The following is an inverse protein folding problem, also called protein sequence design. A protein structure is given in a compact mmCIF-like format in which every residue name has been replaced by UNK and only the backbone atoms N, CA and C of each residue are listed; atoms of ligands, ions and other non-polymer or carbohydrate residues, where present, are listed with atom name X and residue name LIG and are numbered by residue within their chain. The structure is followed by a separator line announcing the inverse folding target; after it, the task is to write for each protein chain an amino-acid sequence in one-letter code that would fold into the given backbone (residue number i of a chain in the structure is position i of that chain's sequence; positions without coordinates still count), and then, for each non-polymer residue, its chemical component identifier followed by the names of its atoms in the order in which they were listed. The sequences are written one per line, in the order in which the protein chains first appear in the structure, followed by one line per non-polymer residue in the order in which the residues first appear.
data_IF_560544191475
#
_entry.id   IF_560544191475
#
_cell.length_a   1.000
_cell.length_b   1.000
_cell.length_c   1.000
_cell.angle_alpha   90.00
_cell.angle_beta   90.00
_cell.angle_gamma   90.00
#
_symmetry.space_group_name_H-M   'P 1'
#
loop_
_entity.id
_entity.type
_entity.pdbx_description
1 polymer ?
#
# COMPACT_ATOMS: atom_id res chain seq x y z
N UNK A 1 -25.43 -14.86 -1.21
CA UNK A 1 -24.24 -15.29 -0.96
C UNK A 1 -23.17 -14.08 0.25
N UNK A 2 -23.09 -14.70 1.18
CA UNK A 2 -22.38 -14.33 2.13
C UNK A 2 -20.71 -14.17 1.71
N UNK A 3 -19.90 -12.94 1.33
CA UNK A 3 -18.34 -13.08 1.32
C UNK A 3 -17.63 -13.53 2.47
N UNK A 4 -16.99 -14.67 2.23
CA UNK A 4 -15.91 -15.18 3.48
C UNK A 4 -15.26 -14.25 3.23
N UNK A 5 -14.22 -13.07 4.09
CA UNK A 5 -13.44 -12.42 4.29
C UNK A 5 -12.70 -12.67 5.18
N UNK A 6 -11.22 -13.49 5.28
CA UNK A 6 -10.32 -14.50 6.31
C UNK A 6 -9.00 -13.62 5.50
N UNK A 7 -8.50 -12.81 6.82
CA UNK A 7 -7.33 -12.75 6.46
C UNK A 7 -6.91 -13.32 8.54
N UNK A 8 -5.44 -14.04 8.00
CA UNK A 8 -4.92 -14.95 8.99
C UNK A 8 -3.27 -14.57 9.20
N UNK A 9 -2.63 -13.63 10.03
CA UNK A 9 -1.61 -13.95 10.60
C UNK A 9 -1.30 -15.02 10.64
N UNK A 10 -0.08 -15.95 10.11
CA UNK A 10 0.94 -16.82 10.78
C UNK A 10 -0.10 -18.10 11.07
N UNK A 11 0.88 -19.79 10.50
CA UNK A 11 0.83 -20.49 9.96
C UNK A 11 -0.22 -21.46 10.07
N UNK A 12 -0.94 -22.31 9.67
CA UNK A 12 -1.66 -23.09 10.16
C UNK A 12 -1.31 -24.90 10.20
N UNK A 13 -1.15 -25.27 11.03
CA UNK A 13 -0.77 -26.42 10.75
C UNK A 13 -1.73 -27.78 10.40
N UNK A 14 -1.38 -28.65 9.25
CA UNK A 14 -2.01 -29.46 8.69
C UNK A 14 -3.31 -30.15 9.00
N UNK A 15 -4.53 -29.92 8.92
CA UNK A 15 -6.05 -30.59 9.19
C UNK A 15 -6.59 -30.83 8.37
N UNK A 16 -6.64 -32.61 8.37
CA UNK A 16 -7.41 -33.56 7.64
C UNK A 16 -8.98 -33.39 7.08
N UNK A 17 -8.70 -33.32 6.26
CA UNK A 17 -10.23 -33.66 5.21
C UNK A 17 -11.44 -34.44 5.77
N UNK A 18 -11.84 -34.42 7.06
CA UNK A 18 -12.56 -35.81 7.02
C UNK A 18 -14.26 -35.43 6.29
N UNK A 19 -15.08 -35.74 5.13
CA UNK A 19 -15.76 -35.08 4.51
C UNK A 19 -17.01 -36.11 5.27
N UNK A 20 -18.42 -35.34 5.49
CA UNK A 20 -19.65 -35.86 5.73
C UNK A 20 -20.67 -34.60 5.28
N UNK A 21 -21.42 -35.50 4.40
CA UNK A 21 -22.06 -34.52 3.50
C UNK A 21 -24.03 -34.51 4.25
N UNK A 22 -24.47 -33.57 4.88
CA UNK A 22 -26.20 -33.31 5.18
C UNK A 22 -27.02 -32.30 4.51
N UNK A 23 -27.36 -33.66 3.23
CA UNK A 23 -28.51 -32.63 2.05
C UNK A 23 -30.13 -32.36 3.48
N UNK A 24 -30.24 -31.32 3.10
CA UNK A 24 -32.21 -30.95 3.60
C UNK A 24 -32.38 -30.70 3.01
N UNK A 25 -33.34 -30.37 1.83
CA UNK A 25 -34.39 -29.99 1.06
C UNK A 25 -35.29 -28.80 1.64
N UNK A 26 -35.48 -27.47 1.41
CA UNK A 26 -36.63 -26.86 1.56
C UNK A 26 -37.27 -25.64 0.83
N UNK A 27 -38.29 -25.21 0.56
CA UNK A 27 -38.59 -23.87 0.29
C UNK A 27 -38.29 -22.79 -0.22
N UNK A 28 -38.81 -22.32 -0.91
CA UNK A 28 -38.95 -20.95 -1.93
C UNK A 28 -40.16 -20.25 -1.34
N UNK A 29 -40.16 -18.82 -1.32
CA UNK A 29 -41.35 -18.31 -2.56
C UNK A 29 -40.75 -17.06 -3.18
N UNK A 30 -41.46 -16.90 -4.23
CA UNK A 30 -41.41 -15.74 -5.11
C UNK A 30 -41.91 -14.71 -4.62
N UNK A 31 -41.56 -13.24 -5.07
CA UNK A 31 -40.70 -12.67 -6.69
C UNK A 31 -40.48 -11.07 -5.51
N UNK A 32 -39.65 -10.17 -6.58
CA UNK A 32 -40.06 -9.51 -7.64
C UNK A 32 -38.41 -8.63 -8.36
N UNK A 33 -38.97 -8.42 -9.57
CA UNK A 33 -37.92 -8.07 -10.56
C UNK A 33 -38.29 -6.46 -10.99
N UNK A 34 -37.55 -5.71 -10.92
CA UNK A 34 -37.61 -4.49 -11.32
C UNK A 34 -36.48 -4.50 -12.39
N UNK A 35 -36.15 -4.25 -13.92
CA UNK A 35 -35.04 -3.37 -14.22
C UNK A 35 -35.91 -2.03 -15.03
N UNK A 36 -35.49 -1.67 -15.94
CA UNK A 36 -34.38 -0.26 -15.80
C UNK A 36 -35.00 0.74 -16.07
N UNK A 37 -34.54 1.41 -15.77
CA UNK A 37 -34.56 3.41 -16.69
C UNK A 37 -33.26 3.74 -16.90
N UNK A 38 -33.30 3.59 -18.35
CA UNK A 38 -32.75 4.41 -19.18
C UNK A 38 -32.85 6.15 -19.08
N UNK A 39 -32.06 6.75 -18.48
CA UNK A 39 -32.23 8.44 -19.28
C UNK A 39 -30.77 9.24 -19.45
N UNK A 40 -30.73 8.96 -20.46
CA UNK A 40 -30.14 10.10 -21.87
C UNK A 40 -29.10 11.59 -20.74
N UNK A 41 -27.70 10.77 -20.96
CA UNK A 41 -27.14 12.03 -21.38
C UNK A 41 -27.08 13.27 -20.99
N UNK A 42 -26.49 13.95 -20.23
CA UNK A 42 -26.07 15.73 -20.55
C UNK A 42 -24.75 15.56 -20.61
N UNK A 43 -23.83 16.13 -21.10
CA UNK A 43 -22.45 16.79 -21.23
C UNK A 43 -22.51 17.90 -20.66
N UNK A 44 -21.92 17.89 -19.78
CA UNK A 44 -21.51 19.29 -19.19
C UNK A 44 -19.91 19.34 -18.60
N UNK A 45 -19.49 19.39 -19.05
CA UNK A 45 -17.56 20.19 -18.69
C UNK A 45 -17.94 21.28 -17.33
N UNK A 46 -16.88 21.30 -16.49
CA UNK A 46 -16.75 22.11 -16.07
C UNK A 46 -17.85 22.89 -14.74
N UNK A 47 -17.01 22.42 -13.42
CA UNK A 47 -17.06 23.09 -12.33
C UNK A 47 -16.23 22.43 -11.12
N UNK A 48 -15.06 22.66 -10.98
CA UNK A 48 -14.35 22.42 -9.38
C UNK A 48 -15.17 22.49 -8.31
N UNK A 49 -16.32 21.58 -8.33
CA UNK A 49 -16.89 21.97 -6.73
C UNK A 49 -15.97 20.86 -5.60
N UNK A 50 -15.08 22.06 -4.74
CA UNK A 50 -14.84 21.66 -3.55
C UNK A 50 -16.28 21.14 -2.92
N UNK A 51 -16.65 19.96 -2.44
CA UNK A 51 -17.30 19.04 -1.67
C UNK A 51 -16.72 19.20 -0.54
N UNK A 52 -17.62 19.95 0.81
CA UNK A 52 -17.15 19.59 1.83
C UNK A 52 -16.21 18.14 2.13
N UNK A 53 -15.12 17.95 2.35
CA UNK A 53 -14.35 16.84 2.63
C UNK A 53 -15.02 16.01 3.97
N UNK A 54 -15.48 14.84 3.61
CA UNK A 54 -16.47 14.07 4.58
C UNK A 54 -14.68 13.35 5.26
N UNK A 55 -14.23 13.01 6.40
CA UNK A 55 -13.27 12.39 6.88
C UNK A 55 -12.84 11.18 6.18
N UNK A 56 -11.46 11.38 5.38
CA UNK A 56 -11.26 10.52 4.83
C UNK A 56 -10.84 9.02 5.67
N UNK A 57 -11.47 7.52 5.61
CA UNK A 57 -11.37 7.01 6.41
C UNK A 57 -10.43 6.42 6.51
N UNK A 58 -8.98 6.84 5.41
CA UNK A 58 -7.49 6.35 5.68
C UNK A 58 -7.04 7.16 6.53
N UNK A 59 -7.45 7.83 7.35
CA UNK A 59 -6.54 8.96 8.31
C UNK A 59 -6.62 8.20 9.41
N UNK A 60 -7.51 7.42 9.91
CA UNK A 60 -7.57 6.35 11.06
C UNK A 60 -6.26 4.85 11.04
N UNK A 61 -5.47 5.21 9.60
CA UNK A 61 -4.72 4.21 9.63
C UNK A 61 -2.94 4.50 9.25
N UNK A 62 -2.90 6.06 9.76
CA UNK A 62 -1.91 6.21 10.83
C UNK A 62 -0.71 6.45 9.53
N UNK A 63 -1.08 6.29 7.76
CA UNK A 63 -0.51 6.73 7.13
C UNK A 63 0.52 7.57 6.28
N UNK A 64 1.34 7.68 6.11
CA UNK A 64 2.36 8.84 5.49
C UNK A 64 1.33 9.80 5.19
N UNK A 65 1.88 11.60 5.23
CA UNK A 65 0.85 12.31 5.02
C UNK A 65 1.26 12.23 3.12
N UNK A 66 2.19 12.34 3.00
CA UNK A 66 2.00 12.03 0.60
C UNK A 66 0.76 10.69 0.43
N UNK A 67 0.71 9.63 1.12
CA UNK A 67 -0.10 8.70 0.41
C UNK A 67 -1.58 9.06 1.09
N UNK A 68 -1.43 9.24 2.05
CA UNK A 68 -2.80 10.00 2.23
C UNK A 68 -3.62 11.03 1.70
N UNK A 69 -2.70 12.23 1.03
CA UNK A 69 -3.00 13.00 -0.36
C UNK A 69 -2.68 12.31 -1.36
N UNK A 70 -2.15 11.62 -1.86
CA UNK A 70 -2.04 10.32 -3.04
C UNK A 70 -3.46 9.19 -2.94
N UNK A 71 -4.28 9.01 -1.99
CA UNK A 71 -5.37 8.30 -1.69
C UNK A 71 -6.47 9.26 -1.94
N UNK A 72 -6.33 11.07 -1.51
CA UNK A 72 -7.38 11.69 -1.64
C UNK A 72 -7.54 11.91 -3.33
N UNK A 73 -6.26 11.98 -4.17
CA UNK A 73 -6.15 12.26 -5.28
C UNK A 73 -6.89 11.19 -5.97
N UNK A 74 -6.85 10.43 -5.54
CA UNK A 74 -7.17 9.36 -6.66
C UNK A 74 -8.71 9.05 -5.76
N UNK A 75 -9.27 9.67 -5.19
CA UNK A 75 -10.61 9.40 -5.23
C UNK A 75 -11.38 8.75 -4.08
N UNK A 76 -10.46 8.42 -3.65
CA UNK A 76 -11.07 7.26 -2.28
C UNK A 76 -10.90 7.82 -1.12
N UNK A 77 -12.67 7.74 -0.72
CA UNK A 77 -12.87 8.17 0.50
C UNK A 77 -12.87 7.61 1.66
N UNK A 78 -13.69 6.22 1.80
CA UNK A 78 -13.62 5.20 2.49
C UNK A 78 -12.80 3.63 2.02
N UNK A 79 -12.36 3.51 2.92
CA UNK A 79 -11.43 2.10 2.90
C UNK A 79 -12.15 1.03 2.54
N UNK A 80 -11.98 0.23 1.63
CA UNK A 80 -12.94 -1.57 1.53
C UNK A 80 -12.38 -1.95 2.73
N UNK A 81 -13.38 -3.28 3.53
CA UNK A 81 -13.64 -4.36 3.87
C UNK A 81 -11.82 -4.65 4.63
N UNK A 82 -11.51 -5.14 3.17
CA UNK A 82 -9.90 -5.80 3.08
C UNK A 82 -8.89 -4.78 3.71
N UNK A 83 -9.00 -3.32 3.07
CA UNK A 83 -8.06 -2.71 3.66
C UNK A 83 -7.80 -2.18 4.95
N UNK A 84 -9.73 -2.35 5.65
CA UNK A 84 -9.24 -1.66 6.52
C UNK A 84 -8.76 -2.70 7.72
N UNK A 85 -9.18 -4.11 7.33
CA UNK A 85 -8.48 -5.44 8.39
C UNK A 85 -6.52 -5.74 7.58
N UNK A 86 -6.41 -5.50 6.85
CA UNK A 86 -5.28 -5.56 6.05
C UNK A 86 -4.32 -4.32 6.44
N UNK A 87 -4.45 -3.62 5.90
CA UNK A 87 -3.31 -2.22 6.49
C UNK A 87 -3.46 -2.08 7.88
N UNK A 88 -3.78 -2.12 8.89
CA UNK A 88 -3.20 -1.74 10.14
C UNK A 88 -2.50 -3.05 10.20
N UNK A 89 -3.22 -4.41 10.29
CA UNK A 89 -2.33 -5.57 10.48
C UNK A 89 -1.00 -5.58 10.07
N UNK A 90 -0.77 -4.76 8.34
CA UNK A 90 0.57 -5.15 7.84
C UNK A 90 1.80 -3.73 8.59
N UNK A 91 0.66 -2.48 9.20
CA UNK A 91 1.35 -1.58 9.86
C UNK A 91 1.66 -1.70 11.61
N UNK A 92 1.17 -2.48 12.30
CA UNK A 92 1.13 -2.85 13.64
C UNK A 92 2.37 -2.64 14.33
N UNK A 93 3.32 -3.37 13.43
CA UNK A 93 4.85 -3.83 14.52
C UNK A 93 5.42 -2.61 14.13
N UNK A 94 5.50 -1.70 12.85
CA UNK A 94 5.91 -0.51 12.99
C UNK A 94 5.86 0.37 13.88
N UNK A 95 4.77 0.48 15.21
CA UNK A 95 4.48 1.31 15.76
C UNK A 95 4.93 0.81 17.38
N UNK A 96 5.15 -0.43 17.73
CA UNK A 96 5.42 -1.17 18.84
C UNK A 96 7.80 -0.66 18.83
N UNK A 97 7.51 0.37 19.26
CA UNK A 97 9.21 0.63 19.29
C UNK A 97 10.05 0.59 20.13
N UNK A 98 9.91 -0.94 20.66
CA UNK A 98 10.45 -1.46 21.67
C UNK A 98 11.56 -2.86 21.45
N UNK A 99 11.37 -3.85 19.99
CA UNK A 99 12.12 -4.73 20.02
C UNK A 99 12.24 -5.37 18.53
N UNK A 100 12.53 -4.27 17.65
CA UNK A 100 12.84 -4.58 16.01
C UNK A 100 11.86 -4.54 15.16
N UNK A 101 11.86 -3.49 13.90
CA UNK A 101 10.73 -4.32 12.74
C UNK A 101 10.38 -5.43 12.73
N UNK A 102 9.40 -6.46 13.47
CA UNK A 102 9.07 -7.43 12.83
C UNK A 102 7.83 -7.46 11.52
N UNK A 103 8.09 -7.73 10.68
CA UNK A 103 6.88 -7.67 9.30
C UNK A 103 6.33 -8.65 10.20
N UNK A 104 4.61 -8.67 9.98
CA UNK A 104 3.72 -9.59 10.11
C UNK A 104 3.37 -10.41 9.04
N UNK A 105 3.71 -11.53 8.88
CA UNK A 105 3.17 -12.17 7.55
C UNK A 105 1.40 -12.42 7.49
N UNK A 106 0.88 -11.93 6.44
CA UNK A 106 -0.45 -11.92 6.16
C UNK A 106 -1.12 -12.90 4.68
N UNK A 107 -1.56 -13.63 5.33
CA UNK A 107 -2.87 -14.36 4.33
C UNK A 107 -4.18 -13.58 4.15
N UNK A 108 -4.05 -13.19 2.88
CA UNK A 108 -5.16 -12.47 2.50
C UNK A 108 -6.39 -13.28 1.29
N UNK A 109 -7.36 -13.56 1.65
CA UNK A 109 -8.61 -14.06 0.85
C UNK A 109 -10.10 -13.23 0.30
N UNK A 110 -9.53 -13.35 -0.97
CA UNK A 110 -11.11 -11.98 -1.43
C UNK A 110 -10.91 -12.00 -2.78
N UNK A 111 -12.15 -11.47 -3.44
CA UNK A 111 -12.66 -11.98 -5.00
C UNK A 111 -11.79 -10.65 -5.90
N UNK A 112 -11.33 -10.61 -7.48
CA UNK A 112 -11.16 -9.25 -7.78
C UNK A 112 -12.26 -8.19 -7.72
N UNK A 113 -11.71 -6.76 -7.71
CA UNK A 113 -12.26 -5.44 -7.46
C UNK A 113 -12.41 -5.43 -5.58
N UNK A 114 -11.91 -6.18 -4.71
CA UNK A 114 -12.22 -6.11 -3.60
C UNK A 114 -11.26 -4.57 -3.04
N UNK A 115 -10.32 -4.42 -3.99
CA UNK A 115 -9.40 -3.38 -3.74
C UNK A 115 -7.83 -3.80 -2.89
N UNK A 116 -7.68 -4.97 -3.14
CA UNK A 116 -6.62 -5.88 -2.67
C UNK A 116 -4.91 -5.32 -3.01
N UNK A 117 -4.96 -4.43 -4.04
CA UNK A 117 -4.12 -3.89 -4.81
C UNK A 117 -3.21 -2.78 -3.85
N UNK A 118 -4.32 -2.00 -3.00
CA UNK A 118 -3.85 -0.70 -2.24
C UNK A 118 -3.77 -1.23 -1.02
N UNK A 119 -4.07 -2.22 -0.85
CA UNK A 119 -4.67 -2.88 0.94
C UNK A 119 -2.95 -3.63 1.01
N UNK A 120 -2.43 -3.76 -0.23
CA UNK A 120 -0.70 -4.24 0.38
C UNK A 120 0.02 -2.86 -0.04
N UNK A 121 -0.15 -2.68 -1.29
CA UNK A 121 0.57 -1.04 -2.01
C UNK A 121 0.96 -0.21 -0.75
N UNK A 122 -0.31 0.05 0.01
CA UNK A 122 0.23 1.98 0.58
C UNK A 122 0.87 0.89 2.07
N UNK A 123 0.80 0.06 2.73
CA UNK A 123 1.47 -0.95 3.73
C UNK A 123 3.56 -0.26 3.44
N UNK A 124 3.46 -0.70 2.40
CA UNK A 124 4.46 -1.17 1.54
C UNK A 124 5.48 0.19 0.91
N UNK A 125 4.50 0.90 0.30
CA UNK A 125 4.96 2.38 0.31
C UNK A 125 5.32 3.50 1.57
N UNK A 126 4.62 2.96 2.64
CA UNK A 126 4.93 3.88 3.79
C UNK A 126 6.15 3.14 4.04
N UNK A 127 6.06 2.10 4.45
CA UNK A 127 7.71 1.38 4.71
C UNK A 127 9.12 1.85 4.27
N UNK A 128 8.62 2.08 2.76
CA UNK A 128 9.68 2.65 2.12
C UNK A 128 9.96 4.04 2.12
N UNK A 129 8.81 4.71 2.25
CA UNK A 129 9.22 6.33 2.44
C UNK A 129 9.70 6.65 3.65
N UNK A 130 9.57 5.62 4.88
CA UNK A 130 9.90 5.63 6.10
C UNK A 130 11.60 5.33 6.06
N UNK A 131 12.31 4.39 5.72
CA UNK A 131 13.56 3.47 5.19
C UNK A 131 14.17 4.62 4.71
N UNK A 132 13.49 5.52 3.23
CA UNK A 132 13.96 6.46 2.48
C UNK A 132 14.48 7.32 3.30
N UNK A 133 13.71 8.02 4.03
CA UNK A 133 13.74 9.37 5.14
C UNK A 133 14.75 9.31 5.99
N UNK A 134 14.68 8.04 7.13
CA UNK A 134 15.70 7.59 7.82
C UNK A 134 16.96 7.54 7.35
N UNK A 135 17.50 6.91 5.89
CA UNK A 135 18.52 6.78 4.87
C UNK A 135 19.04 8.32 4.80
N UNK A 136 18.18 9.30 4.09
CA UNK A 136 18.37 10.52 4.29
C UNK A 136 19.24 11.39 5.33
N UNK A 137 18.43 11.41 6.35
CA UNK A 137 18.80 11.77 7.60
C UNK A 137 19.94 10.85 8.32
N UNK A 138 20.54 9.86 8.01
CA UNK A 138 21.50 9.54 8.12
C UNK A 138 22.59 9.61 7.05
N UNK A 139 22.77 10.17 6.02
CA UNK A 139 23.46 10.68 5.04
C UNK A 139 23.89 12.02 5.46
N UNK A 140 22.81 12.92 5.82
CA UNK A 140 22.90 14.35 6.50
C UNK A 140 23.73 14.29 7.80
N UNK A 141 23.40 13.43 8.70
CA UNK A 141 24.23 13.09 9.60
C UNK A 141 25.81 12.98 9.71
N UNK A 142 25.62 11.92 8.84
CA UNK A 142 27.14 11.63 8.45
C UNK A 142 27.91 12.69 7.48
N UNK A 143 27.07 13.13 6.80
CA UNK A 143 28.16 14.55 6.33
C UNK A 143 27.88 15.73 7.56
N UNK A 144 27.74 16.11 7.78
CA UNK A 144 27.26 17.19 9.05
C UNK A 144 28.97 16.62 10.15
N UNK A 145 28.72 15.39 10.60
CA UNK A 145 30.20 14.69 11.32
C UNK A 145 31.29 14.73 10.61
N UNK A 146 31.24 14.70 9.44
CA UNK A 146 32.13 14.48 8.74
C UNK A 146 32.95 16.20 8.48
N UNK A 147 31.98 17.15 8.07
CA UNK A 147 32.38 18.86 8.32
C UNK A 147 32.82 19.25 9.69
N UNK A 148 32.02 18.52 10.88
CA UNK A 148 32.86 18.98 12.28
C UNK A 148 34.32 17.75 12.75
N UNK A 149 34.45 17.24 11.92
CA UNK A 149 35.56 16.51 12.02
C UNK A 149 36.71 17.33 11.59
N UNK A 150 36.06 17.65 10.29
CA UNK A 150 37.63 18.39 9.65
C UNK A 150 37.35 19.94 9.92
N UNK A 151 36.29 20.97 10.62
CA UNK A 151 37.13 22.26 11.13
C UNK A 151 37.48 21.71 12.47
N UNK A 152 37.57 20.34 13.47
CA UNK A 152 37.98 20.17 14.73
C UNK A 152 39.44 20.06 13.97
N UNK A 153 40.10 19.58 12.87
CA UNK A 153 41.49 19.72 12.44
C UNK A 153 41.62 20.11 11.34
N UNK A 154 41.17 21.73 11.33
CA UNK A 154 41.63 23.02 10.49
C UNK A 154 41.44 22.90 9.24
N UNK A 155 40.90 21.62 8.70
CA UNK A 155 40.84 21.15 7.39
C UNK A 155 39.67 21.75 6.85
N UNK A 156 39.73 22.12 5.32
CA UNK A 156 38.57 22.66 4.09
C UNK A 156 37.08 21.28 4.47
N UNK A 157 35.81 21.82 4.95
CA UNK A 157 34.90 21.41 4.43
C UNK A 157 34.79 20.36 3.34
N UNK A 158 34.46 18.56 3.00
CA UNK A 158 34.42 17.73 2.46
C UNK A 158 33.10 18.75 1.35
N UNK A 159 32.94 18.37 0.14
CA UNK A 159 32.54 18.33 -1.60
C UNK A 159 31.74 17.77 -1.14
N UNK A 160 30.41 17.99 -1.75
CA UNK A 160 29.38 17.12 -2.23
C UNK A 160 28.93 16.44 -2.86
N UNK A 161 28.87 15.31 -2.92
CA UNK A 161 29.00 14.36 -4.09
C UNK A 161 28.13 14.43 -5.48
N UNK A 162 28.74 14.75 -6.58
CA UNK A 162 28.16 14.96 -7.22
C UNK A 162 27.27 13.75 -8.31
N UNK A 163 25.88 13.95 -8.83
CA UNK A 163 25.42 13.30 -9.28
C UNK A 163 25.60 12.65 -10.25
N UNK A 164 26.28 11.34 -10.38
CA UNK A 164 27.41 10.85 -11.51
C UNK A 164 25.48 10.43 -12.39
N UNK A 165 26.28 10.01 -14.06
CA UNK A 165 25.19 9.72 -15.00
C UNK A 165 25.33 8.17 -14.91
N UNK A 166 23.97 7.64 -14.46
CA UNK A 166 23.24 6.58 -14.44
C UNK A 166 23.41 5.43 -16.03
N UNK A 167 23.64 6.17 -16.64
CA UNK A 167 23.72 5.56 -17.65
C UNK A 167 24.99 5.39 -18.27
N UNK A 168 25.69 5.36 -17.90
CA UNK A 168 27.49 5.10 -17.83
C UNK A 168 27.79 3.85 -17.80
N UNK A 169 28.43 2.81 -18.59
CA UNK A 169 28.56 1.68 -18.40
C UNK A 169 29.97 1.76 -16.84
N UNK A 170 30.75 2.54 -16.62
CA UNK A 170 31.23 2.98 -15.21
C UNK A 170 31.05 3.29 -14.11
N UNK A 171 29.64 3.66 -14.04
CA UNK A 171 28.90 4.15 -12.93
C UNK A 171 27.59 3.12 -12.87
N UNK A 172 27.49 2.46 -13.27
CA UNK A 172 26.79 1.23 -13.38
C UNK A 172 26.68 0.85 -11.78
N UNK A 173 25.14 0.98 -11.26
CA UNK A 173 24.95 0.38 -10.05
C UNK A 173 23.64 -0.35 -10.06
N UNK A 174 23.77 -1.78 -9.75
CA UNK A 174 22.88 -2.78 -9.10
C UNK A 174 21.55 -2.11 -8.93
N UNK A 175 20.05 -2.02 -9.39
CA UNK A 175 18.93 -1.73 -8.87
C UNK A 175 18.75 -2.99 -7.46
N UNK A 176 18.53 -2.23 -6.21
CA UNK A 176 18.45 -3.21 -5.33
C UNK A 176 16.60 -2.65 -5.01
N UNK A 177 15.61 -2.85 -5.27
CA UNK A 177 14.10 -3.13 -4.72
C UNK A 177 14.27 -3.30 -3.43
N UNK A 178 13.51 -1.81 -3.04
CA UNK A 178 12.84 -1.86 -1.62
C UNK A 178 11.56 -3.41 -1.22
N UNK A 179 11.09 -3.60 -2.59
CA UNK A 179 9.64 -4.33 -2.39
C UNK A 179 9.81 -5.47 -3.83
N UNK A 180 8.85 -6.44 -3.92
CA UNK A 180 8.79 -7.35 -4.74
C UNK A 180 7.20 -7.80 -4.80
N UNK A 181 6.74 -7.66 -6.35
CA UNK A 181 5.77 -8.11 -6.23
C UNK A 181 5.61 -9.26 -7.21
N UNK A 182 4.96 -10.14 -6.92
CA UNK A 182 4.49 -11.28 -7.58
C UNK A 182 3.37 -11.88 -8.84
N UNK A 183 3.52 -11.07 -9.53
CA UNK A 183 1.78 -11.50 -10.24
C UNK A 183 1.82 -12.26 -11.71
N UNK A 184 0.75 -12.97 -11.46
CA UNK A 184 0.69 -14.42 -12.61
C UNK A 184 0.82 -13.93 -13.85
N UNK A 185 0.37 -12.84 -14.38
CA UNK A 185 0.00 -12.02 -15.74
C UNK A 185 0.82 -11.16 -16.19
N UNK A 186 0.78 -10.59 -17.06
CA UNK A 186 1.61 -9.53 -17.89
C UNK A 186 0.76 -8.04 -17.27
N UNK A 187 -0.24 -8.13 -17.90
CA UNK A 187 -1.63 -7.29 -17.69
C UNK A 187 -1.56 -7.03 -15.98
N UNK A 188 -1.93 -8.01 -15.29
CA UNK A 188 -2.08 -7.70 -13.66
C UNK A 188 -0.99 -7.00 -13.37
N UNK A 189 0.28 -7.34 -13.84
CA UNK A 189 1.74 -6.60 -13.41
C UNK A 189 1.37 -4.93 -13.37
N UNK A 190 1.21 -4.59 -15.03
CA UNK A 190 1.11 -3.36 -15.54
C UNK A 190 0.02 -2.83 -15.00
N UNK A 191 -0.74 -3.29 -14.34
CA UNK A 191 -1.99 -2.63 -13.65
C UNK A 191 -1.67 -2.32 -12.05
N UNK A 192 -0.76 -3.05 -11.46
CA UNK A 192 -0.49 -2.92 -10.53
C UNK A 192 0.75 -1.65 -10.48
N UNK A 193 1.71 -1.89 -11.55
CA UNK A 193 2.35 -1.19 -11.45
C UNK A 193 2.05 0.27 -11.96
N UNK A 194 0.82 0.38 -12.21
CA UNK A 194 0.11 1.91 -12.39
C UNK A 194 -0.63 2.62 -11.05
N UNK A 195 -0.60 1.77 -11.05
CA UNK A 195 -1.63 2.23 -9.47
C UNK A 195 -0.63 2.43 -8.24
N UNK A 196 0.92 1.53 -8.45
CA UNK A 196 2.07 1.73 -7.50
C UNK A 196 2.25 3.46 -8.15
N UNK A 197 2.51 4.06 -8.97
CA UNK A 197 3.01 4.69 -9.71
C UNK A 197 2.52 6.21 -9.19
N UNK A 198 0.72 5.79 -9.35
CA UNK A 198 -0.16 7.34 -9.22
C UNK A 198 -0.75 7.08 -7.18
N UNK A 199 0.05 6.25 -6.47
CA UNK A 199 -0.17 6.24 -5.51
C UNK A 199 1.05 6.55 -4.92
#
# INVERSE_FOLDING_TARGET
MNDAFDVVGAPLPDQDLSHTPVNTSADLPKAEFSEPSDVLADDTAAAASATPQEPNGFEKMALAPELLQAVSDLGFTQPTVVQEKCIPMAMQDLSDTAGGARFTDLMVSSQTGSGKTAAFLLPVLHTLLAQRDQAQAQERADYEKACAEAAARGEAPPKRPRRKDPTSSRNFKAATPGALVLCPTRELAQQVAHDAIDL
#
